data_IF_288393503320
#
_entry.id   IF_288393503320
#
_cell.length_a   1.000
_cell.length_b   1.000
_cell.length_c   1.000
_cell.angle_alpha   90.00
_cell.angle_beta   90.00
_cell.angle_gamma   90.00
#
_symmetry.space_group_name_H-M   'P 1'
#
loop_
_entity.id
_entity.type
_entity.pdbx_description
1 polymer ?
#
# COMPACT_ATOMS: atom_id res chain seq x y z
N UNK A 1 -14.90 -127.57 8.05
CA UNK A 1 -15.51 -128.41 6.97
C UNK A 1 -16.28 -127.14 6.07
N UNK A 2 -15.93 -127.48 4.72
CA UNK A 2 -16.58 -127.12 3.79
C UNK A 2 -16.20 -125.58 3.14
N UNK A 3 -15.31 -125.73 2.36
CA UNK A 3 -14.97 -124.66 0.93
C UNK A 3 -16.63 -124.96 0.19
N UNK A 4 -16.79 -123.37 -0.58
CA UNK A 4 -17.13 -123.81 -2.06
C UNK A 4 -16.64 -122.67 -2.80
N UNK A 5 -16.09 -123.35 -3.73
CA UNK A 5 -16.19 -122.82 -5.51
C UNK A 5 -15.83 -121.04 -5.79
N UNK A 6 -14.71 -121.02 -6.34
CA UNK A 6 -13.86 -119.84 -6.30
C UNK A 6 -14.21 -119.55 -8.06
N UNK A 7 -14.65 -120.24 -9.08
CA UNK A 7 -15.14 -120.04 -10.51
C UNK A 7 -16.58 -119.60 -10.93
N UNK A 8 -17.29 -118.86 -9.71
CA UNK A 8 -18.22 -117.82 -10.15
C UNK A 8 -17.95 -116.46 -10.25
N UNK A 9 -16.95 -116.56 -9.47
CA UNK A 9 -16.43 -114.87 -8.80
C UNK A 9 -15.91 -114.48 -10.30
N UNK A 10 -14.98 -114.92 -11.33
CA UNK A 10 -14.44 -114.43 -12.49
C UNK A 10 -14.83 -114.08 -13.48
N UNK A 11 -15.94 -114.86 -13.84
CA UNK A 11 -17.34 -114.52 -15.05
C UNK A 11 -17.80 -113.28 -14.45
N UNK A 12 -18.45 -112.87 -13.26
CA UNK A 12 -19.24 -111.81 -13.09
C UNK A 12 -18.24 -110.64 -13.21
N UNK A 13 -17.12 -110.65 -13.06
CA UNK A 13 -15.97 -109.52 -12.57
C UNK A 13 -15.88 -109.35 -14.20
N UNK A 14 -15.67 -110.22 -15.33
CA UNK A 14 -15.03 -109.88 -16.34
C UNK A 14 -16.10 -109.28 -17.65
N UNK A 15 -17.80 -109.82 -17.18
CA UNK A 15 -18.84 -109.09 -17.94
C UNK A 15 -18.95 -107.36 -17.56
N UNK A 16 -18.80 -107.31 -16.31
CA UNK A 16 -18.79 -105.82 -15.71
C UNK A 16 -17.88 -104.85 -16.19
N UNK A 17 -17.02 -105.34 -16.46
CA UNK A 17 -15.72 -104.34 -17.09
C UNK A 17 -15.90 -104.32 -18.66
N UNK A 18 -16.66 -105.54 -19.39
CA UNK A 18 -16.87 -104.19 -20.29
C UNK A 18 -18.12 -103.73 -20.76
N UNK A 19 -19.36 -103.73 -19.63
CA UNK A 19 -19.87 -102.59 -20.05
C UNK A 19 -19.44 -101.09 -19.13
N UNK A 20 -18.44 -101.29 -18.42
CA UNK A 20 -17.90 -100.34 -17.51
C UNK A 20 -16.57 -99.37 -18.73
N UNK A 21 -16.38 -100.36 -19.69
CA UNK A 21 -15.52 -99.71 -20.69
C UNK A 21 -15.99 -99.31 -22.13
N UNK A 22 -17.49 -99.99 -22.26
CA UNK A 22 -18.73 -99.45 -23.07
C UNK A 22 -19.22 -97.44 -22.64
N UNK A 23 -19.16 -97.68 -21.34
CA UNK A 23 -20.14 -96.70 -20.43
C UNK A 23 -18.97 -95.34 -20.66
N UNK A 24 -17.72 -95.58 -20.48
CA UNK A 24 -16.78 -94.71 -20.65
C UNK A 24 -16.75 -94.35 -21.72
N UNK A 25 -16.79 -95.14 -22.60
CA UNK A 25 -16.22 -94.58 -24.42
C UNK A 25 -17.24 -93.58 -25.15
N UNK A 26 -19.40 -94.26 -24.12
CA UNK A 26 -20.55 -93.30 -24.50
C UNK A 26 -20.08 -91.73 -24.12
N UNK A 27 -19.35 -91.75 -22.63
CA UNK A 27 -19.31 -90.49 -22.14
C UNK A 27 -18.95 -90.06 -22.96
N UNK A 28 -16.97 -90.35 -23.40
CA UNK A 28 -15.97 -89.73 -23.75
C UNK A 28 -16.85 -89.10 -25.33
N UNK A 29 -17.03 -89.84 -25.89
CA UNK A 29 -18.08 -89.56 -27.53
C UNK A 29 -19.27 -88.13 -26.98
N UNK A 30 -19.84 -88.45 -25.75
CA UNK A 30 -20.65 -86.86 -25.73
C UNK A 30 -20.04 -86.35 -25.21
N UNK A 31 -18.96 -86.20 -24.55
CA UNK A 31 -18.00 -85.16 -24.06
C UNK A 31 -17.58 -84.29 -25.35
N UNK A 32 -16.94 -85.29 -26.18
CA UNK A 32 -16.12 -84.66 -27.74
C UNK A 32 -17.38 -84.55 -28.19
N UNK A 33 -18.75 -84.47 -28.13
CA UNK A 33 -19.41 -83.59 -29.53
C UNK A 33 -20.25 -82.84 -28.57
N UNK A 34 -20.36 -82.59 -27.24
CA UNK A 34 -20.63 -81.48 -26.00
C UNK A 34 -19.57 -80.20 -26.08
N UNK A 35 -18.49 -81.04 -26.62
CA UNK A 35 -17.52 -79.52 -26.74
C UNK A 35 -17.17 -79.21 -28.41
N UNK A 36 -17.28 -79.63 -29.17
CA UNK A 36 -17.60 -79.24 -30.38
C UNK A 36 -18.80 -78.71 -30.57
N UNK A 37 -19.78 -78.70 -30.06
CA UNK A 37 -21.27 -78.44 -29.66
C UNK A 37 -21.37 -77.30 -28.79
N UNK A 38 -20.00 -76.64 -28.08
CA UNK A 38 -19.76 -75.21 -27.75
C UNK A 38 -18.95 -74.84 -28.27
N UNK A 39 -18.61 -74.74 -28.80
CA UNK A 39 -17.18 -74.56 -29.59
C UNK A 39 -17.62 -73.91 -30.53
N UNK A 40 -18.77 -73.55 -31.47
CA UNK A 40 -19.74 -73.53 -32.23
C UNK A 40 -20.45 -72.44 -32.45
N UNK A 41 -20.59 -71.61 -30.86
CA UNK A 41 -21.31 -70.60 -30.79
C UNK A 41 -20.82 -69.41 -31.48
N UNK A 42 -21.35 -69.21 -32.62
CA UNK A 42 -20.83 -67.56 -32.75
C UNK A 42 -20.79 -66.65 -31.81
N UNK A 43 -19.10 -66.38 -31.63
CA UNK A 43 -18.76 -65.50 -30.32
C UNK A 43 -19.91 -63.84 -30.94
N UNK A 44 -20.69 -64.15 -30.06
CA UNK A 44 -21.34 -62.41 -30.19
C UNK A 44 -20.39 -60.82 -30.23
N UNK A 45 -20.10 -60.45 -31.53
CA UNK A 45 -19.01 -59.81 -31.27
C UNK A 45 -19.42 -58.54 -30.31
N UNK A 46 -19.45 -58.48 -29.05
CA UNK A 46 -20.22 -57.54 -28.08
C UNK A 46 -19.68 -56.36 -28.64
N UNK A 47 -20.57 -55.24 -29.53
CA UNK A 47 -20.17 -54.01 -30.23
C UNK A 47 -19.63 -53.45 -28.34
N UNK A 48 -18.94 -53.16 -29.15
CA UNK A 48 -17.89 -51.84 -28.12
C UNK A 48 -18.74 -51.15 -28.11
N UNK A 49 -19.42 -51.02 -26.66
CA UNK A 49 -20.07 -49.45 -26.08
C UNK A 49 -18.93 -48.77 -26.23
N UNK A 50 -19.61 -47.65 -27.19
CA UNK A 50 -18.48 -46.38 -27.60
C UNK A 50 -18.92 -45.41 -26.31
N UNK A 51 -17.45 -44.93 -26.15
CA UNK A 51 -17.84 -44.21 -24.67
C UNK A 51 -18.02 -43.08 -24.69
N UNK A 52 -18.88 -42.55 -23.98
CA UNK A 52 -19.38 -41.29 -24.08
C UNK A 52 -18.92 -40.10 -23.49
N UNK A 53 -18.35 -39.16 -23.95
CA UNK A 53 -17.92 -37.91 -24.53
C UNK A 53 -18.06 -36.54 -23.87
N UNK A 54 -17.62 -35.99 -23.42
CA UNK A 54 -18.14 -34.43 -23.82
C UNK A 54 -16.78 -33.51 -24.22
N UNK A 55 -17.34 -32.90 -24.97
CA UNK A 55 -16.41 -32.12 -25.77
C UNK A 55 -16.68 -30.34 -26.15
N UNK A 56 -15.60 -29.75 -26.03
CA UNK A 56 -15.39 -28.24 -26.27
C UNK A 56 -15.08 -27.91 -27.69
N UNK A 57 -15.73 -26.52 -27.99
CA UNK A 57 -15.22 -26.31 -29.32
C UNK A 57 -14.26 -25.59 -28.85
N UNK A 58 -12.64 -25.13 -29.70
CA UNK A 58 -11.43 -24.58 -29.09
C UNK A 58 -12.01 -23.16 -29.32
N UNK A 59 -12.23 -21.94 -28.72
CA UNK A 59 -12.42 -20.70 -28.96
C UNK A 59 -10.60 -19.88 -28.16
N UNK A 60 -11.10 -18.99 -28.75
CA UNK A 60 -9.98 -17.53 -28.02
C UNK A 60 -10.38 -16.83 -26.91
N UNK A 61 -10.09 -17.10 -25.99
CA UNK A 61 -10.46 -16.16 -24.82
C UNK A 61 -9.49 -15.53 -23.89
N UNK A 62 -9.49 -14.50 -23.18
CA UNK A 62 -8.47 -14.08 -22.23
C UNK A 62 -8.39 -15.02 -21.24
N UNK A 63 -6.88 -14.92 -20.83
CA UNK A 63 -6.38 -15.96 -19.53
C UNK A 63 -6.79 -15.21 -18.36
N UNK A 64 -7.03 -14.73 -17.47
CA UNK A 64 -7.13 -14.31 -16.06
C UNK A 64 -5.88 -15.29 -15.11
N UNK A 65 -5.53 -14.70 -14.87
CA UNK A 65 -4.66 -15.19 -13.06
C UNK A 65 -5.36 -14.66 -12.22
N UNK A 66 -5.14 -15.51 -11.13
CA UNK A 66 -5.93 -15.36 -9.83
C UNK A 66 -4.59 -14.75 -9.04
N UNK A 67 -4.41 -13.91 -8.14
CA UNK A 67 -3.40 -13.81 -7.13
C UNK A 67 -3.92 -14.12 -5.41
N UNK A 68 -3.57 -14.65 -4.64
CA UNK A 68 -4.08 -14.76 -3.26
C UNK A 68 -3.44 -13.18 -2.56
N UNK A 69 -4.15 -12.69 -1.80
CA UNK A 69 -3.83 -11.31 -0.95
C UNK A 69 -4.07 -11.65 0.22
N UNK A 70 -3.08 -11.38 0.75
CA UNK A 70 -2.77 -11.44 2.53
C UNK A 70 -2.48 -10.27 3.18
N UNK A 71 -3.06 -9.12 3.56
CA UNK A 71 -2.37 -8.14 4.91
C UNK A 71 -3.12 -7.57 5.64
N UNK A 72 -2.56 -6.78 6.86
CA UNK A 72 -2.89 -6.34 7.66
C UNK A 72 -3.75 -4.74 7.56
N UNK A 73 -4.54 -4.68 8.11
CA UNK A 73 -5.44 -3.36 7.91
C UNK A 73 -4.33 -2.51 8.85
N UNK A 74 -3.99 -1.34 8.13
CA UNK A 74 -3.41 0.10 8.51
C UNK A 74 -4.66 1.03 8.69
N UNK A 75 -4.54 1.70 9.50
CA UNK A 75 -5.07 2.81 9.79
C UNK A 75 -4.42 3.90 8.82
N UNK A 76 -4.94 4.87 7.96
CA UNK A 76 -5.21 5.92 7.17
C UNK A 76 -3.46 6.69 7.83
N UNK A 77 -3.56 7.00 8.86
CA UNK A 77 -2.43 7.70 9.84
C UNK A 77 -2.26 7.41 11.35
N UNK A 78 -1.41 6.85 11.68
CA UNK A 78 -0.91 6.65 13.24
C UNK A 78 0.05 7.87 13.93
N UNK A 79 -0.41 8.32 14.70
CA UNK A 79 0.63 9.79 15.15
C UNK A 79 0.75 9.54 16.89
N UNK A 80 2.18 9.72 16.93
CA UNK A 80 2.70 9.41 18.28
C UNK A 80 2.57 10.93 19.24
N UNK A 81 2.16 11.71 19.68
CA UNK A 81 2.24 12.76 20.05
C UNK A 81 3.00 12.38 21.89
N UNK A 82 4.19 13.23 21.27
CA UNK A 82 5.68 13.02 21.83
C UNK A 82 5.85 14.50 22.87
N UNK A 83 6.40 13.95 24.19
CA UNK A 83 6.62 15.06 25.02
C UNK A 83 8.17 15.83 24.44
N UNK A 84 8.05 17.17 24.25
CA UNK A 84 8.73 18.10 23.89
C UNK A 84 10.07 18.56 25.20
N UNK A 85 9.22 18.85 26.06
CA UNK A 85 9.74 19.51 27.28
C UNK A 85 9.66 18.63 28.74
N UNK A 86 10.52 18.04 29.48
CA UNK A 86 10.14 17.86 30.74
C UNK A 86 9.20 18.33 31.43
N UNK A 87 8.17 18.02 31.90
CA UNK A 87 7.21 18.59 32.75
C UNK A 87 6.58 17.77 34.11
N UNK A 88 5.04 18.56 34.21
CA UNK A 88 4.20 17.47 35.14
C UNK A 88 2.96 17.87 34.52
N UNK A 89 2.16 16.39 34.44
CA UNK A 89 1.01 16.63 33.80
C UNK A 89 0.43 17.68 34.79
N UNK A 90 -0.41 18.60 34.43
CA UNK A 90 -1.84 18.87 34.91
C UNK A 90 -2.66 18.35 34.63
N UNK A 91 -3.40 18.27 33.28
CA UNK A 91 -4.43 17.89 33.06
C UNK A 91 -4.31 17.38 31.67
N UNK A 92 -5.10 15.88 31.79
CA UNK A 92 -5.34 15.44 31.00
C UNK A 92 -7.49 15.14 30.30
N UNK A 93 -7.45 15.32 29.21
CA UNK A 93 -8.94 15.98 28.52
C UNK A 93 -9.38 14.71 27.72
N UNK A 94 -8.69 13.13 27.77
CA UNK A 94 -8.98 12.27 27.01
C UNK A 94 -8.59 10.67 27.80
N UNK A 95 -9.22 9.88 26.97
CA UNK A 95 -8.69 8.60 27.64
C UNK A 95 -8.80 7.56 26.43
N UNK A 96 -8.75 6.19 26.56
CA UNK A 96 -8.15 4.92 25.63
C UNK A 96 -9.76 5.54 25.34
N UNK A 97 -9.94 5.13 23.44
CA UNK A 97 -10.83 5.19 22.87
C UNK A 97 -11.55 6.47 22.57
N UNK A 98 -11.12 7.35 23.40
CA UNK A 98 -11.79 9.23 23.16
C UNK A 98 -11.57 9.47 21.39
N UNK A 99 -12.70 9.99 21.22
CA UNK A 99 -12.58 10.20 19.59
C UNK A 99 -12.60 11.95 19.73
N UNK A 100 -11.64 12.57 18.83
CA UNK A 100 -10.89 14.05 19.22
C UNK A 100 -11.14 14.22 17.64
N UNK A 101 -10.72 15.65 17.60
CA UNK A 101 -11.26 16.42 16.58
C UNK A 101 -9.97 17.64 16.11
N UNK A 102 -9.30 17.76 15.11
CA UNK A 102 -8.18 18.86 14.94
C UNK A 102 -8.61 19.85 15.66
N UNK A 103 -7.36 19.91 16.66
CA UNK A 103 -7.58 21.44 17.88
C UNK A 103 -7.67 20.85 19.17
N UNK A 104 -8.56 19.67 19.16
CA UNK A 104 -8.76 19.39 20.65
C UNK A 104 -7.35 19.75 21.52
N UNK A 105 -7.92 19.92 23.02
CA UNK A 105 -6.58 19.87 23.89
C UNK A 105 -6.83 18.86 24.31
N UNK A 106 -5.45 17.95 24.36
CA UNK A 106 -5.78 16.45 24.80
C UNK A 106 -4.98 16.41 26.29
N UNK A 107 -3.91 17.03 26.46
CA UNK A 107 -2.96 17.07 27.39
C UNK A 107 -2.67 18.65 27.75
N UNK A 108 -2.50 19.10 29.35
CA UNK A 108 -2.18 20.15 29.38
C UNK A 108 -0.50 19.69 30.63
N UNK A 109 0.41 20.27 30.39
CA UNK A 109 1.79 20.09 31.23
C UNK A 109 1.53 21.74 31.98
N UNK A 110 2.15 21.49 33.45
CA UNK A 110 2.06 22.58 34.32
C UNK A 110 2.30 23.91 33.64
N UNK A 111 1.68 24.83 33.79
CA UNK A 111 2.01 26.61 32.39
C UNK A 111 2.74 27.46 32.74
N UNK A 112 2.33 27.33 34.22
CA UNK A 112 2.76 28.30 35.27
C UNK A 112 4.46 29.66 35.30
N UNK A 113 5.27 28.23 35.06
CA UNK A 113 6.91 28.65 35.00
C UNK A 113 7.08 29.21 33.55
N UNK A 114 6.14 28.71 32.06
CA UNK A 114 6.43 28.81 30.91
C UNK A 114 5.34 29.80 30.83
N UNK A 115 4.80 30.63 31.63
CA UNK A 115 3.64 31.80 30.94
C UNK A 115 4.56 32.56 31.99
N UNK A 116 5.27 32.76 32.99
CA UNK A 116 5.87 33.44 34.07
C UNK A 116 7.20 34.34 32.97
N UNK A 117 7.80 33.23 32.16
CA UNK A 117 8.81 33.33 31.22
C UNK A 117 8.35 34.15 30.18
N UNK A 118 7.25 33.23 29.77
CA UNK A 118 6.60 34.13 28.22
C UNK A 118 6.20 35.72 28.35
N UNK A 119 5.56 36.38 29.91
CA UNK A 119 5.32 37.59 30.01
C UNK A 119 6.49 38.39 30.13
N UNK A 120 7.18 37.30 30.78
CA UNK A 120 8.97 38.43 31.28
C UNK A 120 9.53 38.76 30.07
N UNK A 121 9.57 37.76 28.82
CA UNK A 121 10.00 38.38 27.85
C UNK A 121 9.47 39.39 27.27
N UNK A 122 7.91 38.97 26.78
CA UNK A 122 6.95 39.76 25.81
C UNK A 122 7.49 41.38 26.92
N UNK A 123 7.58 41.63 28.11
CA UNK A 123 7.57 42.70 28.85
C UNK A 123 8.90 43.43 28.13
N UNK A 124 10.21 42.56 28.23
CA UNK A 124 11.57 43.03 27.42
C UNK A 124 11.34 43.29 26.37
N UNK A 125 10.61 42.77 25.61
CA UNK A 125 10.24 42.53 24.06
C UNK A 125 9.75 44.36 23.82
N UNK A 126 8.66 44.56 24.37
CA UNK A 126 7.66 45.83 24.28
C UNK A 126 8.72 47.14 24.88
N UNK A 127 9.62 46.89 26.02
CA UNK A 127 10.75 48.00 26.24
C UNK A 127 11.48 48.17 25.56
N UNK A 128 12.47 47.07 24.82
CA UNK A 128 13.49 47.63 23.62
C UNK A 128 12.70 48.18 22.82
N UNK A 129 11.44 47.48 22.05
CA UNK A 129 10.88 48.53 21.19
C UNK A 129 10.02 49.87 21.23
N UNK A 130 9.68 50.34 22.69
CA UNK A 130 9.47 51.77 22.90
C UNK A 130 10.85 52.27 22.49
N UNK A 131 11.92 51.88 23.85
CA UNK A 131 13.65 52.29 23.71
C UNK A 131 14.26 52.47 21.83
N UNK A 132 13.41 51.75 20.82
CA UNK A 132 14.03 51.74 19.82
C UNK A 132 13.50 52.92 19.21
N UNK A 133 11.82 53.14 19.22
CA UNK A 133 10.95 54.20 18.84
C UNK A 133 11.66 55.91 19.47
N UNK A 134 11.65 55.83 20.91
CA UNK A 134 12.68 57.04 21.44
C UNK A 134 13.09 57.12 20.82
N UNK A 135 14.64 56.77 20.59
CA UNK A 135 15.68 56.77 19.77
C UNK A 135 15.50 57.07 19.14
N UNK A 136 14.80 56.85 17.50
CA UNK A 136 14.31 57.15 15.91
C UNK A 136 13.87 58.56 16.39
N UNK A 137 12.87 58.85 17.06
CA UNK A 137 12.11 60.12 17.12
C UNK A 137 13.10 60.92 17.99
N UNK A 138 13.99 60.88 18.74
CA UNK A 138 15.13 61.84 19.26
C UNK A 138 16.07 61.97 17.94
N UNK A 139 16.46 61.34 17.31
CA UNK A 139 17.44 61.05 16.22
C UNK A 139 16.75 62.39 15.04
N UNK A 140 15.62 61.75 14.79
CA UNK A 140 14.69 62.44 13.63
C UNK A 140 14.82 64.20 14.14
N UNK A 141 14.45 64.34 15.21
CA UNK A 141 14.07 65.54 15.82
C UNK A 141 15.72 66.41 15.94
N UNK A 142 16.35 65.67 16.22
CA UNK A 142 17.73 66.42 16.57
C UNK A 142 18.44 66.72 15.38
N UNK A 143 18.28 65.99 13.91
CA UNK A 143 18.90 65.58 12.36
C UNK A 143 18.10 67.29 12.05
N UNK A 144 16.83 66.81 12.66
CA UNK A 144 15.83 68.50 12.14
C UNK A 144 15.98 69.52 12.53
N UNK A 145 16.23 69.83 13.85
CA UNK A 145 16.85 71.04 14.12
C UNK A 145 18.52 71.46 13.42
N UNK A 146 19.67 70.77 13.58
CA UNK A 146 20.71 71.11 13.43
C UNK A 146 20.74 71.32 11.94
N UNK A 147 19.77 70.92 10.66
CA UNK A 147 19.79 71.35 10.05
C UNK A 147 19.30 72.31 9.36
N UNK A 148 18.17 73.00 10.16
CA UNK A 148 17.49 74.23 10.30
C UNK A 148 18.33 75.23 10.89
N UNK A 149 19.57 75.10 11.62
CA UNK A 149 20.08 75.47 12.31
C UNK A 149 21.59 76.19 11.40
N UNK A 150 21.73 75.09 10.33
CA UNK A 150 22.75 75.60 9.02
C UNK A 150 22.04 75.84 8.16
N UNK A 151 20.60 76.16 7.71
CA UNK A 151 20.14 76.52 6.70
C UNK A 151 20.04 77.95 7.25
N UNK A 152 19.79 78.35 8.57
CA UNK A 152 19.50 79.60 8.64
C UNK A 152 21.18 80.45 8.79
N UNK A 153 22.39 79.59 9.22
CA UNK A 153 23.55 80.25 9.11
C UNK A 153 24.29 80.22 7.71
N UNK A 154 23.55 79.54 6.81
CA UNK A 154 23.81 79.51 5.09
C UNK A 154 23.51 80.78 4.79
N UNK A 155 21.83 81.35 4.90
CA UNK A 155 21.42 82.49 4.88
C UNK A 155 21.95 84.01 5.32
N UNK A 156 22.33 83.31 6.38
CA UNK A 156 22.64 84.98 7.19
C UNK A 156 24.18 85.36 6.40
N UNK A 157 25.35 84.18 6.66
CA UNK A 157 26.69 84.21 5.52
C UNK A 157 26.43 84.87 3.97
N UNK A 158 25.78 84.14 3.43
CA UNK A 158 25.15 84.99 2.01
C UNK A 158 24.70 86.45 2.34
N UNK A 159 23.86 86.60 2.95
CA UNK A 159 23.72 88.16 3.64
C UNK A 159 24.58 88.54 3.68
N UNK A 160 25.54 88.45 4.55
CA UNK A 160 26.67 89.19 4.99
C UNK A 160 27.64 89.71 3.82
N UNK A 161 28.09 88.36 3.14
CA UNK A 161 28.65 88.31 1.84
C UNK A 161 28.31 89.32 0.87
N UNK A 162 26.99 89.38 0.55
CA UNK A 162 26.92 90.29 -0.02
C UNK A 162 26.75 92.03 0.70
N UNK A 163 26.59 91.97 1.40
CA UNK A 163 26.30 93.65 2.87
C UNK A 163 28.13 93.90 2.60
N UNK A 164 28.99 93.10 2.61
CA UNK A 164 30.44 93.10 2.50
C UNK A 164 30.87 93.71 1.06
N UNK A 165 30.54 93.01 0.16
CA UNK A 165 30.37 93.56 -1.50
C UNK A 165 30.07 94.82 -1.65
N UNK A 166 29.26 95.31 -1.08
CA UNK A 166 28.24 96.94 -0.77
C UNK A 166 29.52 97.71 0.52
N UNK A 167 29.99 97.27 1.06
CA UNK A 167 31.23 98.15 1.99
C UNK A 167 30.48 98.26 3.28
N UNK A 168 29.17 97.69 3.49
CA UNK A 168 28.10 98.16 4.81
C UNK A 168 28.17 97.18 5.96
N UNK A 169 29.82 96.28 5.61
CA UNK A 169 29.88 95.39 7.22
C UNK A 169 31.42 95.68 7.04
N UNK A 170 31.94 95.17 8.26
CA UNK A 170 33.92 95.01 7.88
C UNK A 170 33.99 93.43 7.79
N UNK A 171 34.78 93.60 7.18
CA UNK A 171 35.59 91.75 7.29
C UNK A 171 35.33 90.90 8.12
N UNK A 172 35.39 91.21 9.37
CA UNK A 172 36.01 91.11 10.68
C UNK A 172 34.22 89.93 10.90
N UNK A 173 33.62 91.01 10.92
CA UNK A 173 31.95 90.68 10.77
C UNK A 173 31.52 89.31 9.64
N UNK A 174 31.77 90.08 8.44
CA UNK A 174 31.75 88.52 7.73
C UNK A 174 32.71 87.12 7.89
N UNK A 175 33.87 87.49 8.83
CA UNK A 175 34.59 86.08 9.03
C UNK A 175 33.71 85.44 10.36
N UNK A 176 33.07 86.09 11.02
CA UNK A 176 32.48 85.55 12.53
C UNK A 176 31.24 84.81 11.93
N UNK A 177 30.96 85.87 10.59
CA UNK A 177 29.66 84.45 10.15
C UNK A 177 29.96 83.63 9.55
N UNK A 178 31.04 83.53 8.55
CA UNK A 178 31.45 82.17 7.95
C UNK A 178 31.88 81.40 9.10
N UNK A 179 32.44 81.55 10.17
CA UNK A 179 32.85 80.74 11.48
C UNK A 179 31.60 80.27 11.79
N UNK A 180 30.83 80.82 12.24
CA UNK A 180 29.48 80.68 12.20
C UNK A 180 28.72 78.94 11.58
N UNK A 181 28.49 79.44 10.45
CA UNK A 181 28.30 78.80 9.31
C UNK A 181 29.42 77.66 9.21
N UNK A 182 30.06 77.03 8.99
CA UNK A 182 31.65 75.96 9.23
C UNK A 182 31.25 75.25 10.72
N UNK A 183 30.95 76.11 11.43
CA UNK A 183 30.34 75.83 12.82
C UNK A 183 29.34 74.40 12.75
N UNK A 184 28.26 75.50 11.96
CA UNK A 184 26.70 75.17 11.97
C UNK A 184 26.67 73.64 11.30
N UNK A 185 27.67 73.79 9.81
CA UNK A 185 27.55 72.54 9.22
C UNK A 185 28.18 71.42 9.85
N UNK A 186 29.57 71.55 10.22
CA UNK A 186 29.77 70.62 11.25
C UNK A 186 29.31 70.15 12.16
N UNK A 187 28.47 70.62 12.83
CA UNK A 187 27.61 70.26 13.66
C UNK A 187 26.55 68.91 13.16
N UNK A 188 25.73 69.72 11.83
CA UNK A 188 24.73 68.54 10.97
C UNK A 188 25.17 67.61 10.28
N UNK A 189 26.69 67.76 9.96
CA UNK A 189 27.43 66.47 9.12
C UNK A 189 27.80 64.99 9.91
N UNK A 190 28.18 65.92 11.28
CA UNK A 190 28.83 64.92 12.53
C UNK A 190 27.87 64.01 12.62
N UNK A 191 26.30 64.65 12.73
CA UNK A 191 24.69 63.52 13.02
C UNK A 191 24.60 62.88 11.37
N UNK A 192 24.55 63.71 10.26
CA UNK A 192 24.13 63.00 9.32
C UNK A 192 24.80 61.98 8.55
N UNK A 193 26.70 61.71 8.98
CA UNK A 193 27.57 60.90 8.52
C UNK A 193 27.58 59.52 9.81
N UNK A 194 26.62 59.60 10.86
CA UNK A 194 26.59 58.58 11.60
C UNK A 194 25.64 57.49 11.48
N UNK A 195 25.97 57.28 9.84
CA UNK A 195 24.65 56.65 9.29
C UNK A 195 25.45 54.48 9.21
N UNK A 196 24.25 53.99 9.45
CA UNK A 196 25.01 52.70 9.25
C UNK A 196 25.01 52.49 7.52
N UNK A 197 25.06 50.93 7.26
CA UNK A 197 25.35 50.12 6.24
C UNK A 197 24.42 50.43 4.96
N UNK A 198 23.02 50.62 5.97
CA UNK A 198 21.50 50.58 5.30
C UNK A 198 20.66 51.81 5.15
N UNK A 199 21.96 52.83 5.86
CA UNK A 199 21.47 54.30 5.46
C UNK A 199 20.74 55.21 7.45
N UNK A 200 20.80 53.73 8.00
CA UNK A 200 20.17 54.19 9.23
C UNK A 200 21.43 54.61 10.21
N UNK A 201 21.03 55.79 10.88
CA UNK A 201 21.72 56.45 11.93
C UNK A 201 22.00 55.02 13.07
N UNK A 202 23.78 54.77 13.04
CA UNK A 202 24.02 53.39 13.90
C UNK A 202 23.49 53.50 15.33
N UNK A 203 23.21 54.26 15.91
CA UNK A 203 22.31 54.62 17.25
C UNK A 203 21.01 53.68 17.37
N UNK A 204 20.07 53.96 16.18
CA UNK A 204 18.70 53.75 15.59
C UNK A 204 18.87 51.87 15.33
N UNK A 205 20.20 51.81 14.82
CA UNK A 205 19.93 50.32 13.96
C UNK A 205 20.07 49.51 15.02
N UNK A 206 21.45 49.98 15.94
CA UNK A 206 21.65 49.29 17.60
C UNK A 206 20.21 49.07 18.26
N UNK A 207 19.61 49.43 18.03
CA UNK A 207 18.26 49.81 19.34
C UNK A 207 17.22 48.85 18.86
N UNK A 208 16.88 49.08 17.20
CA UNK A 208 16.59 47.90 16.40
C UNK A 208 16.96 46.43 16.51
N UNK A 209 18.08 46.69 16.55
CA UNK A 209 18.63 44.96 16.28
C UNK A 209 18.12 44.52 17.82
N UNK A 210 18.46 45.58 19.11
CA UNK A 210 18.46 44.84 20.36
C UNK A 210 16.56 44.25 20.39
N UNK A 211 15.33 45.12 19.84
CA UNK A 211 14.25 45.11 19.62
C UNK A 211 13.89 43.59 19.01
N UNK A 212 14.77 43.66 18.28
CA UNK A 212 14.40 42.05 17.19
C UNK A 212 15.33 41.08 17.86
N UNK A 213 16.17 41.24 18.62
CA UNK A 213 16.46 40.37 19.40
C UNK A 213 15.64 39.66 20.48
N UNK A 214 14.78 40.98 21.49
CA UNK A 214 14.49 40.80 21.92
C UNK A 214 12.64 39.81 21.59
N UNK A 215 12.27 40.63 20.61
CA UNK A 215 11.37 39.91 19.65
C UNK A 215 11.38 38.46 19.78
N UNK A 216 12.86 37.62 19.11
CA UNK A 216 13.22 36.40 19.08
C UNK A 216 13.24 35.32 20.30
N UNK A 217 13.64 36.28 21.19
CA UNK A 217 13.23 35.63 22.67
C UNK A 217 11.96 35.36 22.97
N UNK A 218 11.16 36.94 22.92
CA UNK A 218 9.64 36.57 23.54
C UNK A 218 8.83 35.29 22.51
N UNK A 219 8.95 35.05 21.36
CA UNK A 219 8.87 34.47 20.51
C UNK A 219 9.22 32.22 20.94
N UNK A 220 10.35 32.40 21.35
CA UNK A 220 10.85 31.36 21.76
C UNK A 220 10.11 31.01 22.76
N UNK A 221 9.72 31.48 24.05
CA UNK A 221 9.18 31.49 25.37
C UNK A 221 7.81 31.65 25.47
N UNK A 222 6.76 31.98 23.98
CA UNK A 222 5.71 32.00 23.63
C UNK A 222 5.21 30.60 23.26
N UNK A 223 6.22 29.80 21.75
CA UNK A 223 6.35 28.95 21.55
C UNK A 223 6.94 27.50 22.71
N UNK A 224 7.46 27.54 23.75
CA UNK A 224 7.22 27.00 24.76
C UNK A 224 6.09 26.91 25.55
N UNK A 225 5.67 27.89 25.76
CA UNK A 225 3.73 27.22 26.02
C UNK A 225 3.60 26.98 25.78
N UNK A 226 3.23 26.81 24.24
CA UNK A 226 2.29 26.76 23.29
C UNK A 226 2.56 24.80 23.31
N UNK A 227 3.97 24.94 23.13
CA UNK A 227 4.23 23.47 23.34
C UNK A 227 3.60 22.65 24.13
N UNK A 228 3.65 23.19 25.78
CA UNK A 228 2.68 22.45 26.85
C UNK A 228 1.71 22.02 26.74
N UNK A 229 0.89 22.38 25.58
CA UNK A 229 -0.92 22.34 25.54
C UNK A 229 -0.97 21.23 24.47
N UNK A 230 -0.65 20.15 24.47
CA UNK A 230 -0.97 19.08 23.35
C UNK A 230 -2.44 19.00 22.70
N UNK A 231 -2.17 19.43 21.44
CA UNK A 231 -3.50 19.36 20.47
C UNK A 231 -3.68 18.47 19.59
N UNK A 232 -4.64 17.49 19.02
CA UNK A 232 -4.95 16.93 18.10
C UNK A 232 -4.95 17.08 17.20
N UNK A 233 -3.50 16.58 16.24
CA UNK A 233 -3.22 17.20 14.64
C UNK A 233 -4.19 16.96 13.73
N UNK A 234 -5.36 15.93 13.87
CA UNK A 234 -6.44 15.26 13.31
C UNK A 234 -7.34 14.76 13.76
N UNK A 235 -8.65 14.95 13.30
CA UNK A 235 -9.43 13.74 13.78
C UNK A 235 -9.26 12.50 14.06
N UNK A 236 -9.74 11.85 15.00
CA UNK A 236 -9.07 10.07 14.98
C UNK A 236 -9.72 9.75 16.41
N UNK A 237 -9.02 8.82 17.00
CA UNK A 237 -9.28 8.16 18.28
C UNK A 237 -7.86 7.89 18.60
N UNK A 238 -8.03 7.83 20.20
CA UNK A 238 -6.85 7.34 20.94
C UNK A 238 -6.50 6.47 21.16
N UNK A 239 -5.65 5.77 20.82
CA UNK A 239 -5.13 4.35 21.28
C UNK A 239 -3.93 4.07 22.02
N UNK A 240 -3.43 4.80 22.97
CA UNK A 240 -2.41 4.74 23.41
C UNK A 240 -2.19 5.89 24.85
N UNK A 241 -2.46 5.60 25.76
CA UNK A 241 -2.44 6.78 26.56
C UNK A 241 -1.36 6.31 28.27
N UNK A 242 0.06 6.90 28.19
CA UNK A 242 0.83 6.78 29.23
C UNK A 242 0.61 8.05 30.33
N UNK A 243 0.12 9.01 29.63
CA UNK A 243 -0.10 9.99 30.94
C UNK A 243 -0.22 10.18 31.90
N UNK A 244 -0.33 10.41 33.09
CA UNK A 244 -1.13 10.70 34.71
C UNK A 244 -0.98 11.98 34.64
N UNK A 245 -2.18 12.36 35.87
CA UNK A 245 -2.48 13.95 36.01
C UNK A 245 -1.67 13.60 37.14
N UNK A 246 -0.44 14.95 37.62
CA UNK A 246 0.09 14.86 38.69
C UNK A 246 1.18 14.31 38.20
N UNK A 247 1.48 13.01 37.08
CA UNK A 247 2.96 12.75 36.86
C UNK A 247 3.55 12.81 36.13
N UNK A 248 5.01 12.95 36.56
CA UNK A 248 6.19 13.43 35.43
C UNK A 248 6.25 13.02 34.48
N UNK A 249 6.22 13.61 33.65
CA UNK A 249 6.78 13.71 31.53
C UNK A 249 8.11 13.83 31.53
N UNK A 250 9.16 13.09 31.01
CA UNK A 250 10.44 12.84 30.53
C UNK A 250 10.50 13.71 29.15
N UNK A 251 11.07 14.34 28.80
CA UNK A 251 11.72 15.10 27.15
C UNK A 251 11.74 13.84 26.41
N UNK A 252 10.82 13.44 25.28
CA UNK A 252 11.24 12.29 24.40
C UNK A 252 10.53 11.24 24.37
N UNK A 253 9.54 11.29 26.10
CA UNK A 253 8.57 9.95 25.84
C UNK A 253 7.36 10.79 25.38
N UNK A 254 6.57 9.05 24.65
CA UNK A 254 5.34 9.44 23.94
C UNK A 254 4.61 9.30 25.29
N UNK A 255 3.39 10.08 25.24
CA UNK A 255 2.25 10.55 25.97
C UNK A 255 1.01 10.09 25.02
N UNK A 256 0.52 10.08 24.39
CA UNK A 256 -0.69 9.56 23.75
C UNK A 256 -0.29 8.74 22.01
N UNK A 257 -0.95 8.19 21.54
CA UNK A 257 -1.11 7.96 20.39
C UNK A 257 -2.43 7.72 19.45
N UNK A 258 -2.49 8.98 18.29
CA UNK A 258 -3.57 9.36 18.07
C UNK A 258 -3.66 8.08 16.62
N UNK A 259 -4.85 7.82 16.28
CA UNK A 259 -5.06 6.89 14.86
C UNK A 259 -5.99 7.64 14.40
N UNK A 260 -5.57 7.89 12.95
CA UNK A 260 -6.98 8.44 12.07
C UNK A 260 -8.09 7.24 11.57
N UNK A 261 -9.09 6.51 11.78
CA UNK A 261 -9.55 5.66 11.78
C UNK A 261 -10.61 6.50 10.71
N UNK A 262 -10.40 7.64 10.20
CA UNK A 262 -11.12 7.72 8.95
C UNK A 262 -11.08 7.11 7.33
N UNK A 263 -10.25 6.15 7.77
CA UNK A 263 -10.05 5.11 6.27
C UNK A 263 -8.95 4.19 6.31
N UNK A 264 -8.60 3.19 6.06
CA UNK A 264 -8.30 1.75 6.12
C UNK A 264 -7.14 1.38 4.52
N UNK A 265 -5.72 1.18 5.13
CA UNK A 265 -5.07 0.17 3.76
C UNK A 265 -4.87 -0.74 4.03
N UNK A 266 -4.67 -1.71 3.16
CA UNK A 266 -4.16 -3.21 3.00
C UNK A 266 -2.92 -3.39 2.97
N UNK A 267 -1.78 -3.56 3.32
CA UNK A 267 -0.24 -3.92 2.78
C UNK A 267 -0.57 -5.15 2.46
N UNK A 268 -0.25 -5.76 1.29
CA UNK A 268 -0.08 -7.19 0.73
C UNK A 268 1.72 -7.37 0.16
N UNK A 269 1.85 -8.60 0.72
CA UNK A 269 3.22 -8.99 -0.04
C UNK A 269 2.79 -10.05 -1.20
N UNK A 270 3.19 -9.10 -2.13
CA UNK A 270 3.13 -9.90 -3.69
C UNK A 270 4.55 -10.22 -4.19
N UNK A 271 4.63 -10.97 -5.10
CA UNK A 271 6.02 -11.62 -5.87
C UNK A 271 6.56 -10.79 -6.81
N UNK A 272 7.78 -10.66 -7.59
CA UNK A 272 8.18 -9.95 -8.88
C UNK A 272 6.97 -10.32 -10.03
N UNK A 273 7.15 -10.85 -10.61
CA UNK A 273 5.63 -11.29 -11.76
C UNK A 273 4.26 -10.70 -11.38
N UNK A 274 4.21 -11.00 -9.99
CA UNK A 274 2.68 -10.15 -9.56
C UNK A 274 2.65 -8.51 -9.58
N UNK A 275 3.72 -8.05 -8.98
CA UNK A 275 4.01 -6.38 -9.23
C UNK A 275 3.73 -6.12 -10.57
N UNK A 276 4.65 -6.72 -11.80
CA UNK A 276 4.89 -6.12 -12.95
C UNK A 276 3.31 -6.31 -13.67
N UNK A 277 2.59 -7.03 -13.32
CA UNK A 277 1.11 -7.53 -13.28
C UNK A 277 -0.15 -6.50 -13.10
N UNK A 278 0.30 -6.27 -11.86
CA UNK A 278 -0.75 -5.50 -11.22
C UNK A 278 -0.88 -4.24 -11.66
N UNK A 279 -1.79 -3.49 -11.44
CA UNK A 279 -1.85 -1.92 -12.25
C UNK A 279 -2.11 -1.03 -11.18
N UNK A 280 -1.97 0.04 -10.61
CA UNK A 280 -2.68 1.27 -10.13
C UNK A 280 -4.22 0.94 -10.41
N UNK A 281 -5.03 1.59 -9.43
CA UNK A 281 -6.50 2.13 -9.81
C UNK A 281 -7.25 -0.04 -10.18
N UNK A 282 -6.59 -0.54 -10.01
CA UNK A 282 -7.28 -2.15 -9.93
C UNK A 282 -8.36 -2.50 -8.71
N UNK A 283 -9.18 -2.47 -9.02
CA UNK A 283 -10.22 -2.95 -8.19
C UNK A 283 -10.42 -4.66 -7.51
N UNK A 284 -10.23 -4.79 -6.03
CA UNK A 284 -10.47 -6.06 -5.28
C UNK A 284 -11.48 -5.80 -4.24
N UNK A 285 -11.69 -7.08 -4.16
CA UNK A 285 -12.36 -7.51 -2.90
C UNK A 285 -11.63 -8.12 -2.15
N UNK A 286 -12.07 -7.70 -0.91
CA UNK A 286 -11.29 -8.21 0.51
C UNK A 286 -12.04 -8.52 1.69
N UNK A 287 -11.75 -9.93 2.16
CA UNK A 287 -12.85 -10.35 2.97
C UNK A 287 -12.30 -10.16 4.64
N UNK A 288 -12.61 -9.23 5.60
CA UNK A 288 -11.70 -9.37 6.66
C UNK A 288 -12.29 -10.30 7.57
N UNK A 289 -11.37 -11.10 7.83
CA UNK A 289 -11.87 -12.64 8.42
C UNK A 289 -12.13 -12.75 9.94
N UNK A 290 -11.60 -11.76 10.91
CA UNK A 290 -12.08 -11.77 11.96
C UNK A 290 -13.81 -11.46 12.15
N UNK A 291 -13.92 -10.45 11.38
CA UNK A 291 -15.59 -9.67 11.14
C UNK A 291 -16.58 -10.44 10.02
N UNK A 292 -16.02 -11.12 9.47
CA UNK A 292 -16.48 -11.49 8.18
C UNK A 292 -17.20 -10.90 7.06
N UNK A 293 -16.94 -9.35 7.11
CA UNK A 293 -17.64 -8.62 6.69
C UNK A 293 -16.27 -8.39 4.85
N UNK A 294 -17.31 -8.38 3.95
CA UNK A 294 -16.47 -8.05 2.25
C UNK A 294 -16.69 -6.43 2.23
N UNK A 295 -15.56 -5.93 1.96
CA UNK A 295 -15.05 -4.59 1.14
C UNK A 295 -14.44 -4.97 0.38
N UNK A 296 -14.77 -3.97 -0.51
CA UNK A 296 -14.28 -2.91 -1.93
C UNK A 296 -13.14 -2.27 -1.40
N UNK A 297 -11.86 -2.66 -2.63
CA UNK A 297 -10.73 -1.73 -1.86
C UNK A 297 -9.85 -1.76 -3.57
N UNK A 298 -9.77 -0.17 -3.96
CA UNK A 298 -8.71 -0.01 -4.63
C UNK A 298 -7.26 0.20 -4.65
N UNK A 299 -6.53 -0.44 -5.93
CA UNK A 299 -5.09 -0.80 -5.43
C UNK A 299 -4.39 0.65 -5.79
N UNK A 300 -3.79 1.61 -4.75
CA UNK A 300 -3.43 2.83 -5.01
C UNK A 300 -1.94 2.70 -5.04
N UNK A 301 -0.73 2.00 -4.78
CA UNK A 301 0.43 1.57 -5.02
C UNK A 301 0.71 0.64 -5.13
N UNK A 302 1.98 0.26 -5.88
CA UNK A 302 2.82 -0.97 -6.04
C UNK A 302 4.26 -0.54 -5.91
N UNK A 303 5.08 -1.18 -4.97
CA UNK A 303 6.56 -1.01 -4.54
C UNK A 303 7.39 -0.60 -5.97
N UNK A 304 8.26 -0.21 -6.37
CA UNK A 304 9.21 -0.24 -7.09
C UNK A 304 10.25 -0.75 -6.57
N UNK A 305 10.62 -1.03 -5.21
CA UNK A 305 11.44 -1.77 -4.56
C UNK A 305 10.49 -2.91 -4.06
N UNK A 306 11.93 -4.12 -3.71
CA UNK A 306 11.78 -5.32 -2.92
C UNK A 306 12.01 -4.96 -1.34
N UNK A 307 10.94 -5.46 -0.64
CA UNK A 307 11.69 -5.43 1.13
C UNK A 307 12.79 -6.17 1.27
N UNK A 308 13.25 -5.58 1.80
CA UNK A 308 14.60 -6.75 2.22
C UNK A 308 14.07 -7.73 3.31
N UNK A 309 13.22 -7.66 4.21
CA UNK A 309 12.77 -8.78 5.15
C UNK A 309 11.91 -9.62 4.89
N UNK A 310 10.74 -9.41 3.75
CA UNK A 310 10.15 -10.21 3.03
C UNK A 310 10.62 -10.50 2.05
N UNK A 311 11.22 -9.78 0.92
CA UNK A 311 12.12 -10.30 0.01
C UNK A 311 10.70 -10.51 -1.26
N UNK A 312 9.84 -9.59 -0.99
CA UNK A 312 8.78 -9.41 -1.83
C UNK A 312 8.73 -8.08 -2.26
N UNK A 313 7.57 -7.25 -3.12
CA UNK A 313 7.12 -6.59 -3.49
C UNK A 313 5.37 -5.99 -2.31
N UNK A 314 5.44 -4.45 -2.04
CA UNK A 314 4.74 -4.23 -1.60
C UNK A 314 3.62 -3.68 -2.23
N UNK A 315 2.29 -4.41 -2.17
CA UNK A 315 1.05 -3.94 -2.61
C UNK A 315 -0.11 -3.34 -1.87
N UNK A 316 -0.32 -1.84 -2.09
CA UNK A 316 -0.76 -1.00 -0.78
C UNK A 316 -2.46 -1.01 -1.38
N UNK A 317 -3.30 -1.23 -0.81
CA UNK A 317 -5.03 -1.36 -1.30
C UNK A 317 -5.62 -0.42 -0.36
N UNK A 318 -6.49 0.77 -1.28
CA UNK A 318 -7.16 1.34 0.27
C UNK A 318 -8.74 0.66 -0.06
N UNK A 319 -9.23 0.69 0.97
CA UNK A 319 -10.65 0.33 1.25
C UNK A 319 -11.34 1.16 0.90
N UNK A 320 -12.40 1.22 0.42
CA UNK A 320 -13.31 2.34 0.08
C UNK A 320 -14.34 2.41 0.69
N UNK A 321 -14.84 1.35 1.34
CA UNK A 321 -15.83 1.64 2.27
C UNK A 321 -15.95 1.14 3.19
N UNK A 322 -15.01 0.99 4.20
CA UNK A 322 -14.50 -0.40 5.53
C UNK A 322 -15.95 0.32 6.33
N UNK A 323 -16.59 -1.28 6.79
CA UNK A 323 -17.65 -1.06 7.83
C UNK A 323 -17.25 -0.85 9.03
N UNK A 324 -18.30 0.13 9.90
CA UNK A 324 -17.77 0.71 11.09
C UNK A 324 -17.52 -0.37 11.61
N UNK A 325 -17.16 -1.62 11.84
CA UNK A 325 -16.73 -2.69 12.73
C UNK A 325 -14.63 -3.18 12.22
N UNK A 326 -14.53 -2.47 11.34
CA UNK A 326 -13.19 -2.15 10.78
C UNK A 326 -12.10 -1.49 11.73
N UNK A 327 -11.05 -2.35 12.19
CA UNK A 327 -10.07 -1.44 13.07
C UNK A 327 -8.77 -2.22 12.31
N UNK A 328 -7.97 -1.07 12.35
CA UNK A 328 -6.34 -1.35 11.98
C UNK A 328 -5.68 -2.54 13.03
N UNK A 329 -5.16 -3.54 12.32
CA UNK A 329 -4.22 -4.90 13.01
C UNK A 329 -5.44 -5.78 12.28
N UNK A 330 -6.78 -6.00 12.09
CA UNK A 330 -7.43 -6.90 10.96
C UNK A 330 -6.60 -7.35 10.24
N UNK A 331 -6.94 -8.68 9.82
CA UNK A 331 -6.41 -8.94 8.84
C UNK A 331 -7.15 -9.42 7.87
N UNK A 332 -7.06 -8.93 6.41
CA UNK A 332 -7.82 -9.10 5.26
C UNK A 332 -7.59 -9.99 4.12
N UNK A 333 -8.13 -11.08 3.58
CA UNK A 333 -7.68 -11.73 2.66
C UNK A 333 -8.61 -11.36 1.49
N UNK A 334 -8.09 -11.30 0.07
CA UNK A 334 -8.75 -11.67 -0.99
C UNK A 334 -8.07 -12.30 -2.33
N UNK A 335 -8.93 -11.59 -3.37
CA UNK A 335 -7.95 -12.71 -4.83
C UNK A 335 -8.27 -11.30 -5.67
N UNK A 336 -7.34 -10.97 -6.55
CA UNK A 336 -6.99 -10.18 -7.36
C UNK A 336 -6.89 -11.15 -8.56
N UNK A 337 -8.05 -10.85 -9.46
CA UNK A 337 -7.75 -11.25 -11.06
C UNK A 337 -6.60 -10.13 -12.00
N UNK A 338 -5.93 -10.66 -13.06
CA UNK A 338 -5.44 -10.02 -13.33
C UNK A 338 -5.68 -10.11 -15.17
N UNK A 339 -5.63 -10.11 -15.79
CA UNK A 339 -5.37 -10.11 -17.78
C UNK A 339 -3.65 -10.73 -17.92
N UNK A 340 -3.50 -12.08 -17.40
CA UNK A 340 -2.43 -12.56 -17.99
C UNK A 340 -1.98 -12.62 -19.59
N UNK A 341 -3.29 -12.84 -20.54
CA UNK A 341 -3.15 -12.72 -22.07
C UNK A 341 -4.31 -12.54 -22.59
N UNK A 342 -4.27 -11.90 -23.45
CA UNK A 342 -5.90 -10.59 -23.90
C UNK A 342 -6.50 -11.78 -24.79
N UNK A 343 -5.69 -12.59 -25.21
CA UNK A 343 -6.10 -14.20 -26.32
C UNK A 343 -5.84 -15.06 -26.85
N UNK A 344 -5.33 -16.30 -26.00
CA UNK A 344 -4.99 -17.44 -26.00
C UNK A 344 -6.13 -18.50 -25.70
N UNK A 345 -5.53 -19.29 -26.82
CA UNK A 345 -6.34 -20.74 -26.63
C UNK A 345 -6.12 -21.76 -25.24
N UNK A 346 -7.21 -21.64 -24.30
CA UNK A 346 -6.86 -22.93 -23.12
C UNK A 346 -8.04 -23.83 -23.44
N UNK A 347 -7.65 -25.06 -22.71
CA UNK A 347 -8.38 -25.73 -21.89
C UNK A 347 -8.56 -26.31 -21.09
N UNK A 348 -9.50 -26.63 -19.92
CA UNK A 348 -9.57 -27.61 -18.81
C UNK A 348 -8.59 -28.57 -18.80
N UNK A 349 -7.73 -28.43 -17.69
CA UNK A 349 -6.59 -29.65 -17.30
C UNK A 349 -6.80 -30.85 -17.45
N UNK A 350 -7.92 -31.22 -17.09
CA UNK A 350 -8.79 -32.84 -17.78
C UNK A 350 -8.90 -33.29 -18.91
N UNK A 351 -8.67 -32.05 -20.33
CA UNK A 351 -8.78 -32.41 -21.52
C UNK A 351 -7.14 -32.66 -22.08
N UNK A 352 -6.62 -32.57 -21.33
CA UNK A 352 -5.24 -32.99 -21.17
C UNK A 352 -4.74 -34.10 -21.09
N UNK A 353 -3.94 -35.18 -21.87
CA UNK A 353 -3.35 -36.36 -21.35
C UNK A 353 -1.97 -35.90 -21.66
N UNK A 354 -1.04 -35.88 -20.01
CA UNK A 354 0.41 -36.23 -20.28
C UNK A 354 0.50 -37.67 -20.54
N UNK A 355 1.29 -37.73 -21.16
CA UNK A 355 2.23 -38.76 -21.84
C UNK A 355 3.75 -39.18 -21.69
N UNK A 356 4.68 -39.70 -20.99
CA UNK A 356 6.14 -39.49 -21.80
C UNK A 356 6.97 -38.48 -21.52
N UNK A 357 6.11 -37.25 -20.91
CA UNK A 357 6.54 -36.13 -20.68
C UNK A 357 5.92 -35.06 -22.36
N UNK A 358 5.21 -35.83 -22.80
CA UNK A 358 4.35 -35.12 -23.97
C UNK A 358 2.94 -34.58 -23.65
N UNK A 359 2.18 -33.42 -23.75
CA UNK A 359 1.13 -32.98 -23.73
C UNK A 359 0.62 -33.87 -25.43
N UNK A 360 -1.37 -34.17 -25.03
CA UNK A 360 -2.06 -34.62 -26.30
C UNK A 360 -2.98 -34.50 -25.38
N UNK A 361 -4.14 -34.37 -26.73
CA UNK A 361 -5.61 -33.86 -26.53
C UNK A 361 -6.17 -34.85 -27.68
N UNK A 362 -7.38 -34.85 -27.35
CA UNK A 362 -8.21 -35.60 -28.64
C UNK A 362 -9.08 -35.01 -29.26
N UNK A 363 -9.35 -34.70 -30.31
CA UNK A 363 -9.66 -33.73 -31.92
C UNK A 363 -10.72 -34.63 -31.72
N UNK A 364 -12.16 -34.26 -32.10
CA UNK A 364 -13.39 -35.13 -32.73
C UNK A 364 -13.29 -34.52 -34.05
N UNK A 365 -13.13 -35.28 -35.00
CA UNK A 365 -13.05 -35.61 -36.72
C UNK A 365 -14.55 -36.09 -36.86
N UNK A 366 -14.59 -36.42 -38.59
CA UNK A 366 -15.83 -36.57 -39.47
C UNK A 366 -15.94 -37.83 -38.64
N UNK A 367 -17.33 -38.24 -38.38
CA UNK A 367 -17.84 -39.26 -38.18
C UNK A 367 -18.02 -40.10 -37.01
N UNK A 368 -17.47 -39.07 -35.97
CA UNK A 368 -17.25 -38.78 -34.13
C UNK A 368 -16.45 -39.78 -33.85
N UNK A 369 -15.12 -40.00 -34.68
CA UNK A 369 -14.02 -40.50 -34.40
C UNK A 369 -13.07 -39.58 -33.62
N UNK A 370 -12.21 -40.12 -32.51
CA UNK A 370 -11.51 -39.31 -32.01
C UNK A 370 -9.56 -39.42 -32.57
N UNK A 371 -9.30 -38.04 -32.74
CA UNK A 371 -7.41 -38.18 -32.83
C UNK A 371 -6.60 -37.54 -32.08
N UNK A 372 -5.62 -38.75 -31.62
CA UNK A 372 -5.07 -38.07 -30.94
C UNK A 372 -3.69 -37.08 -31.22
N UNK A 373 -4.05 -35.93 -30.72
CA UNK A 373 -3.08 -34.84 -31.34
C UNK A 373 -2.25 -34.74 -30.54
N UNK A 374 -0.17 -34.23 -30.76
CA UNK A 374 0.54 -33.49 -29.89
C UNK A 374 -0.29 -32.10 -29.39
N UNK A 375 0.02 -31.21 -28.57
CA UNK A 375 -0.07 -30.32 -28.00
C UNK A 375 1.49 -29.66 -27.25
N UNK A 376 1.46 -28.35 -27.40
CA UNK A 376 2.61 -27.37 -26.90
C UNK A 376 1.87 -26.96 -25.84
N UNK A 377 2.09 -27.12 -24.55
CA UNK A 377 1.05 -26.28 -23.73
C UNK A 377 1.93 -25.02 -23.19
N UNK A 378 1.04 -24.24 -22.77
CA UNK A 378 2.36 -22.74 -21.90
C UNK A 378 1.62 -22.57 -20.43
N UNK A 379 1.21 -21.36 -20.13
CA UNK A 379 1.15 -20.72 -18.56
C UNK A 379 -0.44 -21.50 -19.00
N UNK A 380 -0.63 -22.19 -16.95
CA UNK A 380 -1.77 -22.53 -16.77
C UNK A 380 -2.10 -22.33 -15.49
N UNK A 381 -3.30 -21.94 -14.89
CA UNK A 381 -3.73 -22.31 -13.56
C UNK A 381 -4.56 -23.37 -12.90
N UNK A 382 -4.84 -23.28 -12.38
CA UNK A 382 -5.34 -24.89 -10.99
C UNK A 382 -6.59 -25.72 -11.98
N UNK A 383 -7.41 -24.75 -12.72
CA UNK A 383 -8.65 -24.96 -13.93
C UNK A 383 -8.38 -25.60 -15.09
N UNK A 384 -7.30 -24.31 -15.73
CA UNK A 384 -7.03 -24.49 -17.11
C UNK A 384 -5.31 -24.23 -17.75
N UNK A 385 -5.37 -25.04 -18.58
CA UNK A 385 -3.48 -24.97 -19.25
C UNK A 385 -3.94 -24.32 -20.62
N UNK A 386 -3.08 -23.51 -20.89
CA UNK A 386 -2.58 -22.73 -22.07
C UNK A 386 -2.51 -23.29 -23.73
N UNK A 387 -3.02 -23.78 -24.35
CA UNK A 387 -2.32 -24.78 -25.77
C UNK A 387 -1.49 -23.42 -26.96
N UNK A 388 -0.20 -23.45 -26.93
CA UNK A 388 0.27 -22.36 -27.64
C UNK A 388 0.64 -22.81 -29.33
N UNK A 389 0.36 -24.58 -28.91
CA UNK A 389 0.49 -25.18 -30.73
C UNK A 389 -0.19 -26.22 -30.33
N UNK A 390 -0.72 -26.61 -31.73
CA UNK A 390 -0.85 -28.38 -31.62
C UNK A 390 -2.32 -28.08 -31.88
N UNK A 391 -3.57 -26.59 -31.81
CA UNK A 391 -5.02 -26.57 -32.21
C UNK A 391 -5.13 -25.54 -32.86
N UNK A 392 -6.55 -25.60 -33.74
CA UNK A 392 -7.00 -24.21 -34.66
C UNK A 392 -8.09 -23.82 -33.16
N UNK A 393 -8.51 -22.74 -33.80
CA UNK A 393 -10.02 -22.11 -33.57
C UNK A 393 -11.26 -23.09 -34.15
N UNK A 394 -12.29 -23.65 -33.59
CA UNK A 394 -13.06 -24.27 -34.35
C UNK A 394 -12.62 -25.91 -34.16
N UNK A 395 -11.78 -26.42 -33.86
CA UNK A 395 -11.46 -27.57 -33.52
C UNK A 395 -12.46 -28.16 -32.64
N UNK A 396 -12.79 -29.15 -32.31
CA UNK A 396 -13.59 -29.66 -31.16
C UNK A 396 -12.76 -30.80 -30.59
N UNK A 397 -12.88 -30.26 -29.45
CA UNK A 397 -11.85 -30.96 -28.26
C UNK A 397 -12.69 -31.72 -27.15
N UNK A 398 -12.19 -32.91 -27.21
CA UNK A 398 -12.72 -33.55 -25.75
C UNK A 398 -11.71 -33.41 -24.50
N UNK A 399 -13.42 -33.11 -23.59
CA UNK A 399 -13.06 -33.06 -22.54
C UNK A 399 -12.78 -33.70 -20.65
N UNK A 400 -13.15 -34.86 -21.11
CA UNK A 400 -13.20 -35.82 -20.69
C UNK A 400 -13.09 -37.13 -20.98
N UNK A 401 -12.98 -38.32 -19.82
CA UNK A 401 -13.02 -39.62 -20.01
C UNK A 401 -11.68 -40.05 -20.99
N UNK A 402 -10.36 -39.03 -21.02
CA UNK A 402 -9.16 -39.65 -21.74
C UNK A 402 -8.72 -40.94 -21.73
N UNK A 403 -8.77 -41.03 -21.09
CA UNK A 403 -7.95 -42.51 -20.21
C UNK A 403 -8.72 -43.61 -20.73
N UNK A 404 -9.93 -43.74 -21.34
CA UNK A 404 -10.32 -44.97 -22.25
C UNK A 404 -10.49 -44.47 -23.39
N UNK A 405 -9.69 -43.76 -24.32
CA UNK A 405 -9.43 -43.18 -25.47
C UNK A 405 -8.42 -43.81 -26.20
N UNK A 406 -8.27 -44.19 -27.17
CA UNK A 406 -7.51 -44.69 -28.30
C UNK A 406 -7.51 -43.39 -29.64
N UNK A 407 -6.31 -43.33 -30.13
CA UNK A 407 -6.67 -42.76 -31.35
C UNK A 407 -7.20 -43.47 -32.73
N UNK A 408 -8.48 -42.83 -33.29
CA UNK A 408 -9.30 -43.32 -34.55
C UNK A 408 -10.15 -43.90 -33.65
N UNK A 409 -10.60 -44.11 -31.83
CA UNK A 409 -11.37 -44.71 -31.78
C UNK A 409 -13.13 -43.84 -32.06
N UNK A 410 -14.14 -44.57 -31.98
CA UNK A 410 -15.46 -44.00 -32.05
C UNK A 410 -15.95 -43.49 -30.68
N UNK A 411 -16.63 -42.31 -30.77
CA UNK A 411 -17.08 -42.03 -29.70
C UNK A 411 -18.58 -41.58 -29.94
N UNK A 412 -19.27 -41.99 -28.66
CA UNK A 412 -21.06 -41.20 -28.58
C UNK A 412 -20.70 -39.69 -28.08
N UNK A 413 -20.59 -38.51 -28.68
CA UNK A 413 -20.78 -37.33 -28.06
C UNK A 413 -22.27 -36.74 -26.92
N UNK A 414 -21.86 -36.24 -25.83
CA UNK A 414 -22.95 -36.65 -25.12
C UNK A 414 -23.67 -35.03 -25.12
N UNK A 415 -24.92 -34.74 -25.52
CA UNK A 415 -25.40 -33.83 -25.62
C UNK A 415 -25.81 -32.93 -24.53
N UNK A 416 -24.96 -32.02 -23.90
CA UNK A 416 -25.20 -30.88 -22.94
C UNK A 416 -23.77 -29.97 -22.97
N UNK A 417 -24.21 -28.92 -23.23
CA UNK A 417 -23.00 -28.01 -23.16
C UNK A 417 -22.12 -28.68 -22.11
N UNK A 418 -20.42 -28.36 -22.03
CA UNK A 418 -20.10 -28.50 -20.85
C UNK A 418 -20.02 -26.79 -20.89
N UNK A 419 -20.86 -26.44 -19.41
CA UNK A 419 -20.10 -25.50 -18.65
C UNK A 419 -19.18 -24.44 -18.34
#
# INVERSE_FOLDING_TARGET
>A
MLRPKLSSIKNYILQHKFLSLMAICVIGIAVTLGIKHLSNQPSSKKAAMKPVVHTQIVTRRPLYKSISLFGQLKAKAQIDIVNKYAGIVDEINVDLGSKVKAGDVLIVQRLDDARAEMLKAQARYAEAGANAATTDVTYATSIARYKADYQLAQVNAERYRRLYAQGAVSKSELDAMEQTLANKKAQYEALALQRSYEGTPAQVYRQQQVAARREQEYLIAQNKYHDLIFKAPRDGVITYRDAEVGGYAPAGSRLLTLLDDSGFTVDCDITEAEAAAVAVGTEVELKLEAIGEVCRGTVVYVSHVRSRETNKFTLRIRLDEPGSRAKAGLFAKGELQFLQKPSTIYLPQNAVLERDGKFYVYVLGKGNKVTKRPVTTGAGNNESLEIVQGLKVGDIVVVDNLARLRDGMAVDVAKGEAK
#
